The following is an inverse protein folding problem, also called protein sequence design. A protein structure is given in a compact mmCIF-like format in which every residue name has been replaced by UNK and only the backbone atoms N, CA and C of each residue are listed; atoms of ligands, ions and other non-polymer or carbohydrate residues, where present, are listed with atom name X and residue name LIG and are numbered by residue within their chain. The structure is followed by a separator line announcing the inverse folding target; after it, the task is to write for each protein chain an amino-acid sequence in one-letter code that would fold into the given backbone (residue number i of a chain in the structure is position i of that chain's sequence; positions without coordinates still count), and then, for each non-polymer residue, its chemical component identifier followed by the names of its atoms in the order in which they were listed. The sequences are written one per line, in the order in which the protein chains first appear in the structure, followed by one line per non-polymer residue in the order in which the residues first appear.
data_IF_111462098069
#
_entry.id   IF_111462098069
#
_cell.length_a   1.000
_cell.length_b   1.000
_cell.length_c   1.000
_cell.angle_alpha   90.00
_cell.angle_beta   90.00
_cell.angle_gamma   90.00
#
_symmetry.space_group_name_H-M   'P 1'
#
loop_
_entity.id
_entity.type
_entity.pdbx_description
1 polymer ?
#
# COMPACT_ATOMS: atom_id res chain seq x y z
N UNK A 1 1.63 12.09 12.88
CA UNK A 1 0.88 10.82 12.73
C UNK A 1 -0.14 11.40 11.66
N UNK A 2 -0.12 9.76 10.81
CA UNK A 2 -0.73 9.67 9.42
C UNK A 2 -1.96 8.49 9.57
N UNK A 3 -3.16 8.79 8.30
CA UNK A 3 -3.98 7.86 8.39
C UNK A 3 -3.50 6.85 7.73
N UNK A 4 -4.07 5.15 7.89
CA UNK A 4 -3.60 4.30 6.94
C UNK A 4 -4.61 4.29 5.38
N UNK A 5 -3.93 3.60 4.12
CA UNK A 5 -4.01 3.40 3.11
C UNK A 5 -4.54 2.15 2.61
N UNK A 6 -6.11 2.37 1.69
CA UNK A 6 -5.99 1.29 1.46
C UNK A 6 -5.61 0.33 0.10
N UNK A 7 -5.01 -0.50 0.43
CA UNK A 7 -3.72 -1.04 -0.51
C UNK A 7 -4.43 -2.72 -0.84
N UNK A 8 -5.06 -3.29 -0.37
CA UNK A 8 -6.17 -4.30 -0.77
C UNK A 8 -7.24 -4.30 -0.42
N UNK A 9 -8.17 -4.10 -1.67
CA UNK A 9 -9.76 -3.31 -1.54
C UNK A 9 -10.47 -4.84 -0.91
N UNK A 10 -10.20 -5.75 -0.83
CA UNK A 10 -11.06 -7.09 -0.33
C UNK A 10 -10.62 -8.39 -0.50
N UNK A 11 -10.66 -9.00 0.69
CA UNK A 11 -9.97 -10.33 0.92
C UNK A 11 -11.55 -11.44 1.35
N UNK A 12 -11.65 -12.65 0.45
CA UNK A 12 -12.89 -13.19 1.35
C UNK A 12 -12.40 -13.69 2.86
N UNK A 13 -13.34 -14.11 3.46
CA UNK A 13 -13.19 -14.78 4.89
C UNK A 13 -13.26 -16.18 4.99
N UNK A 14 -12.08 -16.28 5.01
CA UNK A 14 -11.28 -17.94 5.07
C UNK A 14 -11.22 -18.41 6.71
N UNK A 15 -12.07 -18.44 7.51
CA UNK A 15 -11.72 -19.04 8.86
C UNK A 15 -11.60 -20.70 8.55
N UNK A 16 -11.00 -21.22 9.84
CA UNK A 16 -10.47 -20.18 10.81
C UNK A 16 -9.28 -19.48 11.07
N UNK A 17 -8.36 -19.53 9.81
CA UNK A 17 -7.36 -18.70 9.52
C UNK A 17 -6.60 -17.65 8.66
N UNK A 18 -7.54 -17.49 7.91
CA UNK A 18 -7.85 -16.61 6.89
C UNK A 18 -5.78 -16.74 6.14
N UNK A 19 -5.48 -17.48 5.46
CA UNK A 19 -4.67 -17.64 4.90
C UNK A 19 -3.77 -16.53 3.57
N UNK A 20 -5.30 -16.31 3.15
CA UNK A 20 -5.05 -15.22 1.73
C UNK A 20 -4.58 -13.88 3.27
N UNK A 21 -4.93 -13.25 3.75
CA UNK A 21 -4.69 -12.02 4.59
C UNK A 21 -3.84 -12.15 5.11
N UNK A 22 -3.49 -13.44 5.87
CA UNK A 22 -1.77 -13.40 6.44
C UNK A 22 -0.98 -13.70 5.24
N UNK A 23 -1.14 -14.16 4.07
CA UNK A 23 -0.12 -13.90 3.23
C UNK A 23 0.12 -12.39 2.64
N UNK A 24 -0.74 -11.96 2.72
CA UNK A 24 -0.97 -10.37 2.09
C UNK A 24 0.31 -9.40 3.47
N UNK A 25 -0.45 -9.67 4.43
CA UNK A 25 0.04 -8.78 5.53
C UNK A 25 1.71 -9.60 5.19
N UNK A 26 2.08 -10.47 5.71
CA UNK A 26 3.36 -11.43 5.48
C UNK A 26 4.30 -10.60 4.44
N UNK A 27 3.74 -10.37 3.14
CA UNK A 27 4.19 -9.95 1.89
C UNK A 27 4.58 -8.13 1.79
N UNK A 28 3.45 -7.46 2.25
CA UNK A 28 3.81 -6.18 3.00
C UNK A 28 5.00 -6.00 4.15
N UNK A 29 5.03 -6.79 4.48
CA UNK A 29 5.74 -6.79 5.98
C UNK A 29 7.53 -7.13 5.67
N UNK A 30 7.44 -8.51 5.18
CA UNK A 30 8.67 -8.63 4.34
C UNK A 30 9.15 -7.95 3.03
N UNK A 31 8.45 -7.11 2.33
CA UNK A 31 9.27 -6.49 1.57
C UNK A 31 9.62 -4.72 1.94
N UNK A 32 9.03 -4.53 3.26
CA UNK A 32 9.31 -3.35 4.03
C UNK A 32 10.87 -3.85 5.10
N UNK A 33 10.72 -4.96 5.47
CA UNK A 33 11.83 -5.03 6.35
C UNK A 33 12.88 -5.19 5.45
N UNK A 34 12.69 -5.30 4.31
CA UNK A 34 13.94 -5.43 3.42
C UNK A 34 14.38 -3.82 2.97
N UNK A 35 13.56 -3.36 2.58
CA UNK A 35 13.73 -1.88 2.00
C UNK A 35 13.94 -0.45 3.14
N UNK A 36 13.45 -0.77 4.08
CA UNK A 36 13.16 0.20 5.30
C UNK A 36 14.30 0.76 5.67
N UNK A 37 14.33 2.10 5.81
CA UNK A 37 15.86 2.46 6.35
C UNK A 37 15.54 2.38 7.95
N UNK A 38 16.62 2.45 8.66
CA UNK A 38 16.78 2.56 10.38
C UNK A 38 15.77 3.83 10.45
N UNK A 39 14.80 3.84 11.78
CA UNK A 39 13.79 4.76 11.97
C UNK A 39 12.56 4.90 11.08
N UNK A 40 12.62 4.49 9.86
CA UNK A 40 11.86 4.88 9.18
C UNK A 40 10.33 3.63 9.87
N UNK A 41 8.97 4.17 9.49
CA UNK A 41 7.71 3.49 9.87
C UNK A 41 7.49 2.72 8.15
N UNK A 42 6.23 2.42 8.50
CA UNK A 42 5.81 1.62 7.24
C UNK A 42 5.37 2.99 5.73
N UNK A 43 4.26 3.60 6.69
CA UNK A 43 4.01 4.47 6.21
C UNK A 43 5.32 5.50 5.62
N UNK A 44 6.28 6.46 6.68
CA UNK A 44 7.62 6.76 6.10
C UNK A 44 8.11 6.19 4.37
N UNK A 45 7.93 4.96 4.77
CA UNK A 45 9.07 4.16 3.12
C UNK A 45 7.93 4.06 2.32
N UNK A 46 6.88 4.34 2.21
CA UNK A 46 5.73 4.39 1.55
C UNK A 46 5.40 5.62 0.66
N UNK A 47 5.88 6.52 1.46
CA UNK A 47 5.95 8.21 1.13
C UNK A 47 7.16 8.59 0.41
N UNK A 48 8.31 7.48 1.00
CA UNK A 48 10.17 8.20 0.40
C UNK A 48 9.89 7.12 -1.16
N UNK A 49 9.23 5.84 -1.06
CA UNK A 49 9.82 5.20 -2.32
C UNK A 49 8.49 5.55 -3.34
N UNK A 50 7.35 6.30 -2.79
CA UNK A 50 6.20 6.44 -3.85
C UNK A 50 5.53 4.83 -3.93
N UNK A 51 3.70 5.17 -3.82
CA UNK A 51 3.04 4.73 -4.25
C UNK A 51 3.69 3.59 -5.04
N UNK A 52 4.05 3.96 -6.07
CA UNK A 52 4.43 2.89 -7.92
C UNK A 52 5.44 1.94 -7.56
N UNK A 53 6.26 2.37 -6.53
CA UNK A 53 7.32 1.05 -5.80
C UNK A 53 6.61 0.39 -4.60
N UNK A 54 5.93 0.91 -4.50
CA UNK A 54 5.56 0.56 -3.26
C UNK A 54 4.46 -0.80 -3.88
N UNK A 55 3.57 -0.84 -4.51
CA UNK A 55 3.19 -1.89 -5.16
C UNK A 55 4.01 -2.68 -5.77
N UNK A 56 4.81 -2.22 -6.80
CA UNK A 56 5.63 -3.35 -7.64
C UNK A 56 6.81 -4.59 -6.42
N UNK A 57 7.21 -3.50 -5.90
CA UNK A 57 7.98 -4.31 -4.36
C UNK A 57 7.19 -5.20 -3.39
N UNK A 58 5.87 -4.84 -3.68
CA UNK A 58 4.90 -5.76 -2.91
C UNK A 58 4.17 -6.90 -3.30
N UNK A 59 4.38 -6.95 -4.85
CA UNK A 59 3.76 -7.75 -5.65
C UNK A 59 2.29 -7.77 -5.72
N UNK A 60 1.69 -6.77 -4.91
CA UNK A 60 0.02 -6.60 -4.93
C UNK A 60 -0.83 -6.11 -6.22
N UNK A 61 -1.59 -6.20 -6.70
CA UNK A 61 -2.41 -5.50 -7.50
C UNK A 61 -2.69 -4.38 -6.68
N UNK A 62 -2.58 -3.28 -8.14
CA UNK A 62 -3.44 -2.08 -8.12
C UNK A 62 -4.58 -2.05 -9.13
N UNK A 63 -5.81 -1.29 -7.87
CA UNK A 63 -7.03 -1.97 -8.94
C UNK A 63 -7.48 -0.23 -8.85
N UNK A 64 -8.92 -0.47 -9.33
CA UNK A 64 -9.49 1.75 -9.35
C UNK A 64 -10.12 1.20 -7.76
N UNK A 65 -10.55 0.23 -7.57
CA UNK A 65 -11.08 0.08 -6.03
C UNK A 65 -10.08 0.90 -5.18
N UNK A 66 -8.74 1.30 -5.47
CA UNK A 66 -7.89 2.44 -4.34
C UNK A 66 -7.97 3.60 -4.65
N UNK A 67 -8.30 3.76 -5.88
CA UNK A 67 -8.50 5.49 -6.21
C UNK A 67 -9.82 6.05 -5.11
N UNK A 68 -9.32 6.95 -4.49
CA UNK A 68 -11.00 7.53 -3.59
C UNK A 68 -11.15 8.80 -4.48
N UNK A 69 -13.01 7.91 -4.39
CA UNK A 69 -14.27 8.42 -5.07
C UNK A 69 -14.80 9.13 -3.42
N UNK A 70 -14.73 9.83 -2.80
CA UNK A 70 -15.25 10.15 -1.54
C UNK A 70 -15.21 12.06 -1.75
N UNK A 71 -15.89 12.75 -1.17
CA UNK A 71 -16.01 14.04 -1.43
C UNK A 71 -15.08 14.32 -1.18
N UNK A 72 -14.08 15.72 -1.50
CA UNK A 72 -12.52 15.39 -1.58
C UNK A 72 -11.45 15.00 -1.77
N UNK A 73 -12.05 13.67 -2.89
CA UNK A 73 -10.81 12.64 -3.23
C UNK A 73 -9.63 13.69 -3.80
N UNK A 74 -9.95 14.91 -4.52
CA UNK A 74 -8.89 15.46 -5.23
C UNK A 74 -7.77 15.47 -5.02
N UNK A 75 -7.95 15.73 -3.53
CA UNK A 75 -6.61 15.80 -2.72
C UNK A 75 -5.56 14.87 -2.72
N UNK A 76 -6.24 13.62 -2.79
CA UNK A 76 -5.34 11.90 -2.68
C UNK A 76 -5.01 11.56 -4.43
N UNK A 77 -5.74 12.58 -5.33
CA UNK A 77 -5.09 12.47 -6.85
C UNK A 77 -3.15 13.21 -7.30
N UNK A 78 -2.90 12.40 -7.77
CA UNK A 78 -1.71 13.21 -8.49
C UNK A 78 -1.56 13.86 -8.98
N UNK A 79 -1.20 15.54 -8.36
CA UNK A 79 -1.55 16.66 -9.42
C UNK A 79 -0.14 16.86 -9.69
N UNK A 80 0.64 16.17 -10.09
CA UNK A 80 2.13 16.55 -10.47
C UNK A 80 2.91 15.55 -11.60
N UNK A 81 3.57 16.13 -12.21
CA UNK A 81 4.09 14.93 -13.39
C UNK A 81 5.37 14.38 -13.10
N UNK A 82 5.80 14.38 -11.47
CA UNK A 82 6.77 13.31 -10.97
C UNK A 82 5.75 11.71 -10.57
N UNK A 83 6.91 10.91 -11.34
CA UNK A 83 6.37 9.53 -11.21
C UNK A 83 7.02 8.66 -12.02
N UNK A 84 7.34 7.41 -10.98
CA UNK A 84 8.39 6.75 -11.72
C UNK A 84 7.56 5.95 -12.86
N UNK A 85 8.42 5.14 -13.58
CA UNK A 85 8.29 4.39 -14.86
C UNK A 85 8.48 2.55 -13.94
#
# INVERSE_FOLDING_TARGET
PMFSKVVVPFLPNEAPRWPQTVEAVKKILNAYAKDAKKYERLGDWAARIGWERFFEKTGLPFTEHLIDDYRFAYTTWRTSTQFKF
#
